data_IF_162413323961
#
_entry.id   IF_162413323961
#
_cell.length_a   1.000
_cell.length_b   1.000
_cell.length_c   1.000
_cell.angle_alpha   90.00
_cell.angle_beta   90.00
_cell.angle_gamma   90.00
#
_symmetry.space_group_name_H-M   'P 1'
#
loop_
_entity.id
_entity.type
_entity.pdbx_description
1 polymer ?
#
# COMPACT_ATOMS: atom_id res chain seq x y z
N UNK A 1 -45.77 -30.59 12.44
CA UNK A 1 -46.43 -30.60 13.95
C UNK A 1 -45.71 -32.21 14.09
N UNK A 2 -45.69 -32.64 15.35
CA UNK A 2 -45.02 -33.83 15.81
C UNK A 2 -43.94 -33.96 15.67
N UNK A 3 -42.67 -33.64 16.30
CA UNK A 3 -42.18 -34.38 17.43
C UNK A 3 -41.91 -36.18 17.24
N UNK A 4 -40.56 -36.14 17.93
CA UNK A 4 -40.05 -36.79 18.50
C UNK A 4 -39.72 -38.64 17.56
N UNK A 5 -38.86 -39.41 18.29
CA UNK A 5 -37.60 -39.87 19.06
C UNK A 5 -36.96 -40.09 19.03
N UNK A 6 -34.93 -39.76 18.74
CA UNK A 6 -34.50 -40.26 19.65
C UNK A 6 -33.62 -41.37 19.60
N UNK A 7 -32.29 -41.42 20.24
CA UNK A 7 -31.25 -42.21 20.84
C UNK A 7 -30.58 -43.09 19.43
N UNK A 8 -29.35 -42.94 19.57
CA UNK A 8 -28.04 -43.62 18.73
C UNK A 8 -28.67 -45.20 19.01
N UNK A 9 -27.75 -45.69 17.86
CA UNK A 9 -26.90 -47.27 17.97
C UNK A 9 -26.33 -47.06 17.03
N UNK A 10 -24.71 -47.02 17.65
CA UNK A 10 -23.43 -47.98 16.50
C UNK A 10 -23.86 -49.12 16.81
N UNK A 11 -23.40 -50.36 16.26
CA UNK A 11 -21.66 -50.82 16.08
C UNK A 11 -21.54 -51.02 14.53
N UNK A 12 -19.81 -51.06 14.37
CA UNK A 12 -19.59 -51.27 13.20
C UNK A 12 -19.45 -52.77 13.06
N UNK A 13 -19.28 -53.47 12.05
CA UNK A 13 -18.22 -54.96 12.23
C UNK A 13 -17.37 -54.99 10.35
N UNK A 14 -16.45 -55.29 10.60
CA UNK A 14 -15.21 -55.56 9.35
C UNK A 14 -15.51 -56.46 8.57
N UNK A 15 -15.19 -56.44 6.99
CA UNK A 15 -14.73 -57.18 6.40
C UNK A 15 -13.41 -56.15 5.58
N UNK A 16 -12.07 -56.73 5.84
CA UNK A 16 -10.99 -57.69 5.46
C UNK A 16 -10.53 -57.59 3.88
N UNK A 17 -9.53 -57.66 3.58
CA UNK A 17 -8.47 -58.17 2.43
C UNK A 17 -7.72 -57.33 2.07
N UNK A 18 -6.37 -58.82 2.12
CA UNK A 18 -4.93 -58.86 2.15
C UNK A 18 -4.94 -58.56 0.26
N UNK A 19 -3.93 -58.51 -0.29
CA UNK A 19 -2.43 -58.25 0.15
C UNK A 19 -1.73 -57.03 -0.99
N UNK A 20 -0.52 -56.79 -0.96
CA UNK A 20 1.19 -57.05 0.09
C UNK A 20 1.74 -55.54 -0.47
N UNK A 21 2.87 -55.17 0.38
CA UNK A 21 3.64 -54.02 0.36
C UNK A 21 4.31 -53.21 1.57
N UNK A 22 5.17 -53.87 2.23
CA UNK A 22 6.17 -53.45 2.93
C UNK A 22 5.75 -51.89 3.09
N UNK A 23 5.34 -51.48 4.06
CA UNK A 23 4.82 -50.16 5.25
C UNK A 23 6.48 -50.26 6.32
N UNK A 24 7.21 -49.22 5.46
CA UNK A 24 8.16 -48.84 7.02
C UNK A 24 7.78 -48.52 8.40
N UNK A 25 7.80 -49.06 9.43
CA UNK A 25 7.26 -48.85 10.62
C UNK A 25 8.52 -47.92 11.15
N UNK A 26 7.59 -46.64 11.38
CA UNK A 26 8.29 -45.83 12.50
C UNK A 26 7.13 -45.53 13.47
N UNK A 27 7.10 -46.09 14.89
CA UNK A 27 5.94 -45.72 15.72
C UNK A 27 6.10 -44.46 16.27
N UNK A 28 5.40 -42.89 15.94
CA UNK A 28 5.66 -42.06 16.65
C UNK A 28 4.03 -42.28 17.31
N UNK A 29 4.17 -42.07 19.26
CA UNK A 29 3.04 -41.91 20.06
C UNK A 29 2.31 -40.74 19.64
N UNK A 30 1.15 -40.96 19.31
CA UNK A 30 0.07 -39.60 19.96
C UNK A 30 -0.29 -40.01 21.32
N UNK A 31 0.12 -39.42 21.89
CA UNK A 31 -0.67 -39.56 23.57
C UNK A 31 -1.56 -38.13 23.37
N UNK A 32 -2.78 -38.73 23.41
CA UNK A 32 -4.04 -37.40 23.68
C UNK A 32 -3.95 -36.91 24.69
N UNK A 33 -3.71 -35.46 24.60
CA UNK A 33 -3.75 -35.04 25.56
C UNK A 33 -5.41 -33.60 25.00
N UNK A 34 -6.44 -34.12 25.33
CA UNK A 34 -7.74 -33.70 25.40
C UNK A 34 -7.37 -32.73 26.79
N UNK A 35 -7.07 -31.11 26.22
CA UNK A 35 -7.10 -30.25 27.89
C UNK A 35 -8.14 -28.90 26.81
N UNK A 36 -9.48 -29.14 27.18
CA UNK A 36 -10.28 -27.87 26.98
C UNK A 36 -9.85 -26.59 27.75
N UNK A 37 -9.59 -25.80 26.83
CA UNK A 37 -9.12 -24.61 27.22
C UNK A 37 -10.20 -24.15 27.63
N UNK A 38 -9.73 -23.66 29.53
CA UNK A 38 -11.19 -23.00 30.02
C UNK A 38 -10.95 -21.42 30.05
N UNK A 39 -12.10 -20.65 29.67
CA UNK A 39 -12.40 -20.01 29.67
C UNK A 39 -12.22 -18.59 30.60
N UNK A 40 -12.14 -19.40 31.42
CA UNK A 40 -11.47 -18.43 32.66
C UNK A 40 -9.79 -17.65 32.39
N UNK A 41 -9.01 -18.60 32.44
CA UNK A 41 -7.80 -18.52 31.78
C UNK A 41 -7.58 -17.66 31.21
N UNK A 42 -7.90 -17.49 29.99
CA UNK A 42 -8.56 -15.86 28.64
C UNK A 42 -8.77 -14.82 29.85
N UNK A 43 -9.38 -15.17 30.79
CA UNK A 43 -10.44 -13.24 31.51
C UNK A 43 -9.02 -13.11 32.18
N UNK A 44 -8.80 -13.96 33.13
CA UNK A 44 -7.05 -13.57 34.16
C UNK A 44 -6.15 -13.16 33.47
N UNK A 45 -5.65 -13.91 32.29
CA UNK A 45 -4.40 -13.12 30.94
C UNK A 45 -4.99 -11.35 30.95
N UNK A 46 -5.72 -11.85 30.85
CA UNK A 46 -6.32 -9.85 29.99
C UNK A 46 -5.75 -8.85 31.28
N UNK A 47 -6.88 -9.23 32.27
CA UNK A 47 -6.19 -8.22 33.84
C UNK A 47 -4.92 -7.90 34.30
N UNK A 48 -3.88 -8.42 33.72
CA UNK A 48 -2.66 -8.98 34.72
C UNK A 48 -1.30 -7.61 33.66
N UNK A 49 -2.11 -7.56 32.19
CA UNK A 49 -0.95 -7.15 31.89
C UNK A 49 -1.84 -5.74 29.96
N UNK A 50 -1.45 -4.82 30.21
CA UNK A 50 -1.89 -3.49 29.39
C UNK A 50 -1.36 -4.01 27.78
N UNK A 51 -0.97 -5.28 27.57
CA UNK A 51 -1.07 -5.05 25.92
C UNK A 51 -2.52 -5.63 25.41
N UNK A 52 -2.32 -4.74 23.89
CA UNK A 52 -3.11 -5.38 23.33
C UNK A 52 -3.84 -6.31 22.86
N UNK A 53 -5.03 -6.67 22.35
CA UNK A 53 -5.56 -8.07 22.10
C UNK A 53 -4.39 -8.61 20.99
N UNK A 54 -3.76 -7.85 20.10
CA UNK A 54 -2.42 -8.41 19.29
C UNK A 54 -1.80 -8.61 19.86
N UNK A 55 -1.14 -8.46 20.95
CA UNK A 55 -0.09 -8.70 21.54
C UNK A 55 -0.06 -10.21 22.18
N UNK A 56 -1.31 -10.24 23.14
CA UNK A 56 -1.73 -11.61 23.07
C UNK A 56 -1.61 -12.82 21.66
N UNK A 57 -2.40 -12.53 21.14
CA UNK A 57 -2.31 -13.07 19.44
C UNK A 57 -0.70 -13.20 19.23
N UNK A 58 -0.02 -12.09 19.17
CA UNK A 58 1.44 -12.98 18.85
C UNK A 58 2.27 -13.35 19.49
N UNK A 59 2.40 -13.36 20.89
CA UNK A 59 2.62 -13.79 21.86
C UNK A 59 2.59 -15.44 22.04
N UNK A 60 0.84 -15.76 21.73
CA UNK A 60 0.44 -17.52 21.50
C UNK A 60 0.88 -17.81 19.87
N UNK A 61 1.17 -17.18 19.21
CA UNK A 61 1.69 -17.63 17.67
C UNK A 61 3.62 -17.81 17.82
N UNK A 62 4.07 -17.04 18.18
CA UNK A 62 5.89 -16.84 18.91
C UNK A 62 5.85 -18.09 19.65
N UNK A 63 4.98 -18.08 20.50
CA UNK A 63 5.01 -19.48 21.44
C UNK A 63 4.67 -21.08 20.96
N UNK A 64 3.58 -20.85 20.20
CA UNK A 64 3.75 -22.09 19.31
C UNK A 64 4.85 -22.43 18.38
N UNK A 65 5.68 -21.48 17.28
CA UNK A 65 6.42 -21.52 16.78
C UNK A 65 8.08 -21.84 17.61
N UNK A 66 8.25 -21.95 18.72
CA UNK A 66 9.25 -22.43 19.87
C UNK A 66 9.86 -20.88 19.54
N UNK A 67 9.57 -19.15 18.97
CA UNK A 67 10.40 -18.01 19.24
C UNK A 67 10.36 -17.76 20.36
N UNK A 68 10.98 -18.13 21.40
CA UNK A 68 10.58 -18.24 23.03
C UNK A 68 11.67 -16.56 23.53
N UNK A 69 12.43 -15.91 22.35
CA UNK A 69 13.19 -14.57 22.46
C UNK A 69 12.64 -13.88 21.12
N UNK A 70 12.61 -12.67 21.70
CA UNK A 70 12.70 -11.60 20.49
C UNK A 70 14.41 -11.66 20.11
N UNK A 71 14.96 -12.17 19.63
CA UNK A 71 16.45 -11.92 19.45
C UNK A 71 16.31 -10.26 18.78
N UNK A 72 17.53 -9.81 19.66
CA UNK A 72 17.92 -8.11 19.02
C UNK A 72 18.35 -8.50 17.80
N UNK A 73 18.06 -7.19 17.12
CA UNK A 73 18.34 -7.49 15.50
C UNK A 73 20.15 -7.14 15.85
N UNK A 74 20.39 -7.78 14.77
CA UNK A 74 21.91 -7.96 15.04
C UNK A 74 22.10 -6.28 14.48
N UNK A 75 23.22 -5.55 15.08
CA UNK A 75 23.73 -4.17 14.46
C UNK A 75 23.49 -4.43 12.94
N UNK A 76 23.28 -3.50 12.17
CA UNK A 76 23.18 -3.63 10.83
C UNK A 76 24.91 -3.74 10.47
N UNK A 77 24.77 -4.48 9.11
CA UNK A 77 26.33 -4.49 8.69
C UNK A 77 26.79 -3.05 7.95
N UNK A 78 28.25 -2.66 8.47
CA UNK A 78 28.78 -1.87 8.30
C UNK A 78 28.43 -1.88 6.67
N UNK A 79 28.16 -0.72 5.94
CA UNK A 79 28.43 -1.01 4.65
C UNK A 79 29.40 0.65 4.48
N UNK A 80 30.03 -0.12 3.03
CA UNK A 80 31.06 0.44 2.46
C UNK A 80 30.38 2.18 1.70
N UNK A 81 30.28 3.29 2.60
CA UNK A 81 28.71 4.01 2.03
C UNK A 81 29.73 5.09 0.93
N UNK A 82 31.23 4.90 0.12
CA UNK A 82 31.46 5.31 -0.57
C UNK A 82 30.32 5.42 -2.36
N UNK A 83 29.31 5.93 -2.10
CA UNK A 83 28.53 5.72 -3.03
C UNK A 83 28.32 7.54 -3.66
N UNK A 84 28.45 6.91 -5.15
CA UNK A 84 28.32 8.40 -5.85
C UNK A 84 27.15 8.70 -6.14
N UNK A 85 26.58 9.63 -5.69
CA UNK A 85 25.60 10.14 -5.65
C UNK A 85 25.37 11.07 -7.42
N UNK A 86 24.25 10.68 -7.82
CA UNK A 86 23.98 11.48 -9.17
C UNK A 86 23.53 12.46 -9.27
N UNK A 87 22.67 12.87 -8.06
CA UNK A 87 22.24 14.05 -8.11
C UNK A 87 23.04 14.85 -6.68
N UNK A 88 23.21 15.71 -6.87
CA UNK A 88 23.88 17.05 -5.63
C UNK A 88 23.35 17.87 -5.39
N UNK A 89 23.03 18.62 -4.28
CA UNK A 89 21.99 19.24 -3.45
C UNK A 89 22.38 21.26 -3.98
N UNK A 90 23.12 21.37 -5.01
CA UNK A 90 23.44 22.66 -5.45
C UNK A 90 23.79 22.57 -6.79
N UNK A 91 22.08 21.31 -7.81
CA UNK A 91 22.07 21.77 -8.67
C UNK A 91 20.77 22.08 -8.51
N UNK A 92 19.76 22.37 -10.05
CA UNK A 92 18.24 22.54 -9.75
C UNK A 92 18.03 21.11 -9.69
N UNK A 93 17.29 20.78 -8.95
CA UNK A 93 16.74 19.38 -8.74
C UNK A 93 15.52 19.53 -9.38
N UNK A 94 14.81 20.30 -9.45
CA UNK A 94 13.52 20.56 -10.08
C UNK A 94 13.72 20.08 -11.64
N UNK A 95 14.91 20.87 -12.27
CA UNK A 95 15.10 20.87 -13.87
C UNK A 95 15.53 19.50 -13.92
N UNK A 96 16.51 18.97 -12.78
CA UNK A 96 16.71 17.72 -13.30
C UNK A 96 15.96 16.45 -13.01
N UNK A 97 14.77 16.61 -11.90
CA UNK A 97 13.33 16.01 -11.57
C UNK A 97 12.54 15.83 -13.30
N UNK A 98 12.11 17.37 -13.55
CA UNK A 98 11.78 17.42 -14.90
C UNK A 98 12.02 16.53 -16.15
N UNK A 99 13.70 16.25 -16.18
CA UNK A 99 14.29 15.60 -17.09
C UNK A 99 13.94 14.23 -17.27
N UNK A 100 14.31 13.54 -16.23
CA UNK A 100 14.35 12.09 -15.40
C UNK A 100 13.03 11.92 -15.34
N UNK A 101 11.70 12.75 -15.03
CA UNK A 101 10.40 11.95 -14.95
C UNK A 101 9.78 12.05 -16.22
N UNK A 102 10.33 12.82 -16.89
CA UNK A 102 10.43 12.68 -18.83
C UNK A 102 10.81 11.01 -19.32
N UNK A 103 12.25 11.00 -18.94
CA UNK A 103 12.67 9.54 -19.43
C UNK A 103 11.99 8.58 -19.61
N UNK A 104 11.30 8.72 -18.19
CA UNK A 104 10.67 7.09 -17.63
C UNK A 104 8.83 7.29 -18.41
N UNK A 105 8.52 8.69 -18.68
CA UNK A 105 7.21 8.26 -19.93
C UNK A 105 5.99 9.14 -18.51
N UNK A 106 6.74 10.25 -17.95
CA UNK A 106 6.03 11.12 -17.25
C UNK A 106 5.84 12.04 -17.78
N UNK A 107 4.60 12.90 -17.54
CA UNK A 107 4.20 14.13 -18.09
C UNK A 107 4.49 15.41 -16.90
N UNK A 108 5.70 16.44 -17.08
CA UNK A 108 5.87 17.24 -15.78
C UNK A 108 5.33 18.84 -16.33
N UNK A 109 3.98 19.41 -16.06
CA UNK A 109 3.80 20.63 -16.32
C UNK A 109 3.71 21.33 -15.21
N UNK A 110 4.59 23.00 -14.87
CA UNK A 110 5.06 23.88 -14.17
C UNK A 110 3.95 24.37 -13.95
N UNK A 111 3.53 24.96 -13.15
CA UNK A 111 1.99 25.86 -12.88
C UNK A 111 2.72 26.51 -11.59
N UNK A 112 1.69 27.31 -10.83
CA UNK A 112 1.36 28.09 -9.69
C UNK A 112 -0.06 27.72 -8.83
N UNK A 113 0.19 28.22 -7.45
CA UNK A 113 -1.16 27.85 -6.63
C UNK A 113 -2.52 28.06 -7.50
N UNK A 114 -2.18 29.12 -7.95
CA UNK A 114 -3.54 30.08 -8.57
C UNK A 114 -4.00 29.39 -9.89
N UNK A 115 -3.57 28.50 -10.58
CA UNK A 115 -3.42 28.07 -11.87
C UNK A 115 -3.95 26.58 -11.77
N UNK A 116 -3.78 25.45 -10.71
CA UNK A 116 -3.73 24.14 -10.31
C UNK A 116 -4.99 23.86 -10.78
N UNK A 117 -6.21 24.25 -10.33
CA UNK A 117 -7.28 24.01 -10.50
C UNK A 117 -7.35 24.16 -11.56
N UNK A 118 -6.95 25.00 -12.69
CA UNK A 118 -7.38 25.44 -14.31
C UNK A 118 -6.85 24.22 -14.90
N UNK A 119 -5.60 23.89 -14.27
CA UNK A 119 -4.56 22.61 -15.22
C UNK A 119 -5.51 21.31 -14.74
N UNK A 120 -5.62 20.96 -13.49
CA UNK A 120 -6.42 19.87 -13.51
C UNK A 120 -7.67 19.68 -14.64
N UNK A 121 -8.46 20.79 -14.64
CA UNK A 121 -9.93 21.16 -15.45
C UNK A 121 -9.41 20.05 -16.66
N UNK A 122 -8.38 21.16 -16.81
CA UNK A 122 -7.70 20.78 -18.73
C UNK A 122 -7.29 19.78 -19.25
N UNK A 123 -6.19 18.98 -17.86
CA UNK A 123 -5.96 17.60 -18.16
C UNK A 123 -7.50 16.61 -18.25
N UNK A 124 -8.27 16.67 -17.25
CA UNK A 124 -9.35 16.03 -16.89
C UNK A 124 -10.17 16.31 -18.17
N UNK A 125 -10.63 17.11 -18.98
CA UNK A 125 -11.22 17.63 -20.39
C UNK A 125 -10.51 17.29 -21.36
N UNK A 126 -8.99 17.11 -21.87
CA UNK A 126 -8.21 16.41 -22.66
C UNK A 126 -8.42 14.86 -22.79
N UNK A 127 -8.51 14.29 -21.49
CA UNK A 127 -8.15 12.94 -21.37
C UNK A 127 -10.18 12.63 -21.43
N UNK A 128 -10.59 13.25 -21.24
CA UNK A 128 -12.42 12.73 -21.23
C UNK A 128 -12.80 12.12 -20.44
N UNK A 129 -12.45 12.67 -19.11
CA UNK A 129 -12.73 11.99 -17.78
C UNK A 129 -14.23 12.52 -17.45
N UNK A 130 -14.74 11.33 -16.92
CA UNK A 130 -16.08 11.41 -16.55
C UNK A 130 -16.07 11.39 -14.70
N UNK A 131 -15.60 9.99 -14.27
CA UNK A 131 -15.12 10.15 -13.19
C UNK A 131 -14.09 10.07 -12.15
N UNK A 132 -13.53 10.95 -10.98
CA UNK A 132 -12.63 11.37 -10.29
C UNK A 132 -12.11 10.56 -8.98
N UNK A 133 -11.12 10.39 -8.91
CA UNK A 133 -10.77 9.63 -7.66
C UNK A 133 -9.63 10.85 -6.35
N UNK A 134 -10.25 11.51 -5.87
CA UNK A 134 -9.25 12.52 -4.98
C UNK A 134 -9.00 12.09 -3.54
N UNK A 135 -7.53 11.87 -3.73
CA UNK A 135 -6.88 11.53 -2.07
C UNK A 135 -6.01 12.51 -1.89
N UNK A 136 -6.68 13.82 -1.79
CA UNK A 136 -5.24 15.24 -1.16
C UNK A 136 -5.29 15.25 0.46
N UNK A 137 -4.30 15.52 0.76
CA UNK A 137 -4.30 16.19 2.14
C UNK A 137 -4.54 17.69 2.93
N UNK A 138 -5.09 18.32 3.60
CA UNK A 138 -5.87 19.31 4.11
C UNK A 138 -4.58 20.52 3.54
N UNK A 139 -3.31 20.16 2.66
CA UNK A 139 -2.60 21.13 2.40
C UNK A 139 -3.16 21.97 1.05
N UNK A 140 -4.35 20.94 0.05
CA UNK A 140 -4.27 21.01 -1.00
C UNK A 140 -6.20 21.41 -0.98
N UNK A 141 -6.74 22.02 -0.33
CA UNK A 141 -8.42 22.84 -0.51
C UNK A 141 -8.34 23.17 -1.68
N UNK A 142 -8.26 22.26 -2.68
CA UNK A 142 -9.02 22.31 -4.27
C UNK A 142 -9.57 21.28 -4.05
N UNK A 143 -10.63 20.29 -3.78
CA UNK A 143 -11.10 18.74 -4.76
C UNK A 143 -12.86 19.60 -4.31
N UNK A 144 -13.23 20.44 -4.33
CA UNK A 144 -14.62 21.01 -4.13
C UNK A 144 -14.45 21.96 -5.48
N UNK A 145 -13.58 22.50 -6.11
CA UNK A 145 -13.23 23.84 -6.63
C UNK A 145 -12.74 23.25 -7.80
N UNK A 146 -12.21 21.56 -8.25
CA UNK A 146 -12.30 20.80 -9.47
C UNK A 146 -13.80 20.10 -9.67
N UNK A 147 -14.81 19.82 -8.37
CA UNK A 147 -15.77 19.12 -9.22
C UNK A 147 -16.89 20.77 -9.33
N UNK A 148 -16.52 21.78 -9.34
CA UNK A 148 -17.37 22.97 -9.48
C UNK A 148 -17.27 23.26 -10.75
N UNK A 149 -16.18 23.04 -11.58
CA UNK A 149 -15.43 24.02 -12.70
C UNK A 149 -15.47 22.89 -13.38
N UNK A 150 -14.99 20.87 -13.36
CA UNK A 150 -15.57 20.14 -14.45
C UNK A 150 -16.63 19.41 -14.15
N UNK A 151 -17.00 19.18 -14.81
CA UNK A 151 -17.92 18.21 -15.30
C UNK A 151 -18.35 16.74 -14.80
N UNK A 152 -17.55 16.59 -13.68
CA UNK A 152 -17.22 15.14 -13.12
C UNK A 152 -17.65 14.18 -12.04
N UNK A 153 -18.32 13.17 -11.93
CA UNK A 153 -18.48 12.79 -10.11
C UNK A 153 -17.81 12.36 -10.18
N UNK A 154 -17.09 12.28 -8.46
CA UNK A 154 -16.59 12.58 -7.86
C UNK A 154 -16.97 10.78 -7.16
N UNK A 155 -15.63 10.09 -7.18
CA UNK A 155 -15.79 8.26 -6.46
C UNK A 155 -15.19 8.71 -5.02
N UNK A 156 -16.36 9.08 -4.08
CA UNK A 156 -16.34 9.38 -3.24
C UNK A 156 -16.02 8.17 -1.77
N UNK A 157 -15.05 8.07 -0.81
CA UNK A 157 -14.80 6.74 -0.24
C UNK A 157 -13.76 7.15 0.92
N UNK A 158 -13.29 8.18 1.60
CA UNK A 158 -11.46 7.98 2.38
C UNK A 158 -12.14 7.83 3.93
N UNK A 159 -13.82 7.36 4.08
CA UNK A 159 -14.33 7.21 5.80
C UNK A 159 -15.30 5.64 4.75
N UNK A 160 -15.08 4.65 5.54
CA UNK A 160 -16.57 3.68 6.03
C UNK A 160 -16.66 2.72 4.12
N UNK A 161 -15.78 3.01 3.29
CA UNK A 161 -16.22 2.05 2.05
C UNK A 161 -15.68 0.51 2.17
N UNK A 162 -16.70 0.16 2.25
CA UNK A 162 -17.22 -1.58 2.58
C UNK A 162 -15.98 -2.01 1.84
N UNK A 163 -15.58 -3.68 2.10
CA UNK A 163 -15.49 -4.20 1.08
C UNK A 163 -16.09 -4.80 -0.33
N UNK A 164 -17.21 -4.36 -0.34
CA UNK A 164 -18.51 -4.22 -1.43
C UNK A 164 -17.91 -3.46 -2.19
N UNK A 165 -17.66 -1.91 -1.94
CA UNK A 165 -17.46 -1.04 -2.97
C UNK A 165 -16.40 -0.73 -3.55
N UNK A 166 -15.41 -1.44 -3.42
CA UNK A 166 -13.66 -1.61 -4.16
C UNK A 166 -14.04 -1.71 -5.60
N UNK A 167 -14.96 -1.76 -6.15
CA UNK A 167 -15.44 -2.16 -7.57
C UNK A 167 -15.11 -0.54 -8.31
N UNK A 168 -15.92 0.19 -7.19
CA UNK A 168 -16.10 1.75 -7.75
C UNK A 168 -15.03 2.47 -7.94
N UNK A 169 -13.67 1.89 -7.42
CA UNK A 169 -12.39 2.28 -7.88
C UNK A 169 -11.89 2.01 -9.07
N UNK A 170 -12.50 0.80 -9.41
CA UNK A 170 -11.61 0.22 -11.09
C UNK A 170 -12.32 1.34 -11.68
N UNK A 171 -14.10 1.76 -10.91
CA UNK A 171 -14.45 2.94 -12.17
C UNK A 171 -13.71 4.47 -12.03
N UNK A 172 -12.31 4.19 -11.47
CA UNK A 172 -12.46 5.83 -11.58
C UNK A 172 -11.02 6.24 -12.76
N UNK A 173 -12.20 6.94 -13.64
CA UNK A 173 -11.40 7.50 -14.63
C UNK A 173 -9.70 8.46 -14.79
N UNK A 174 -10.13 8.59 -13.74
CA UNK A 174 -8.58 9.49 -12.66
C UNK A 174 -8.80 9.56 -11.75
N UNK A 175 -7.41 9.47 -11.20
CA UNK A 175 -7.06 9.85 -9.44
C UNK A 175 -6.08 10.90 -9.46
N UNK A 176 -6.53 11.62 -8.75
CA UNK A 176 -5.31 12.95 -8.16
C UNK A 176 -5.14 12.90 -6.19
N UNK A 177 -3.62 12.70 -6.74
CA UNK A 177 -2.51 12.92 -5.65
C UNK A 177 -1.98 13.40 -4.97
N UNK A 178 -2.04 13.85 -3.90
CA UNK A 178 -0.93 15.19 -3.25
C UNK A 178 0.27 14.37 -2.86
N UNK A 179 1.46 14.52 -3.99
CA UNK A 179 3.10 13.76 -3.00
C UNK A 179 3.67 14.56 -2.26
N UNK A 180 4.07 13.35 -1.24
CA UNK A 180 4.88 13.87 -0.16
C UNK A 180 6.25 14.18 -0.19
N UNK A 181 7.17 13.52 -1.34
CA UNK A 181 8.53 13.83 -1.61
C UNK A 181 8.43 13.64 -3.08
N UNK A 182 9.89 13.69 -3.43
CA UNK A 182 10.19 13.59 -5.59
C UNK A 182 11.65 13.29 -5.14
N UNK A 183 11.75 12.15 -5.99
CA UNK A 183 13.42 12.40 -5.95
C UNK A 183 14.16 12.81 -7.34
N UNK A 184 14.87 13.48 -7.21
CA UNK A 184 15.28 14.55 -8.75
C UNK A 184 16.06 12.91 -9.48
N UNK A 185 16.79 13.00 -8.73
CA UNK A 185 18.02 11.62 -9.27
C UNK A 185 17.33 10.67 -10.16
N UNK A 186 16.26 9.95 -10.24
CA UNK A 186 15.35 9.17 -10.77
C UNK A 186 14.38 9.24 -11.45
N UNK A 187 13.60 10.37 -10.85
CA UNK A 187 12.40 11.08 -11.80
C UNK A 187 11.39 10.36 -10.81
N UNK A 188 11.03 9.98 -9.75
CA UNK A 188 10.35 8.94 -8.73
C UNK A 188 9.25 10.22 -7.94
N UNK A 189 8.21 9.87 -7.76
CA UNK A 189 7.19 10.23 -6.97
C UNK A 189 6.89 9.30 -5.64
N UNK A 190 6.92 10.18 -4.41
CA UNK A 190 6.71 9.27 -3.10
C UNK A 190 5.56 9.78 -2.73
N UNK A 191 4.50 8.99 -2.88
CA UNK A 191 3.12 9.02 -2.11
C UNK A 191 2.84 8.22 -0.88
N UNK A 192 2.08 8.38 -0.06
CA UNK A 192 1.91 7.92 1.33
C UNK A 192 0.78 7.73 1.83
N UNK A 193 0.23 6.78 2.10
CA UNK A 193 -1.05 6.33 2.29
C UNK A 193 -1.16 6.53 3.98
N UNK A 194 -2.48 6.71 4.30
CA UNK A 194 -3.03 6.66 5.90
C UNK A 194 -4.86 6.08 5.86
N UNK A 195 -5.08 6.21 7.49
CA UNK A 195 -6.48 5.75 7.32
C UNK A 195 -7.52 6.76 6.65
N UNK A 196 -7.22 7.91 6.38
CA UNK A 196 -7.74 8.76 5.88
C UNK A 196 -7.38 9.28 4.53
N UNK A 197 -6.01 9.10 3.59
CA UNK A 197 -5.85 8.80 2.79
C UNK A 197 -4.98 7.47 1.81
N UNK A 198 -5.97 7.01 0.63
CA UNK A 198 -6.02 6.62 0.09
C UNK A 198 -5.19 5.69 -0.91
N UNK A 199 -4.21 4.74 -1.30
CA UNK A 199 -3.38 4.51 -2.36
C UNK A 199 -4.20 4.34 -3.58
N UNK A 200 -5.34 3.82 -3.41
CA UNK A 200 -5.94 3.19 -4.96
C UNK A 200 -6.03 4.50 -5.70
N UNK A 201 -5.91 5.76 -5.82
CA UNK A 201 -6.01 6.84 -6.93
C UNK A 201 -4.43 6.81 -7.61
N UNK A 202 -3.72 6.39 -7.15
CA UNK A 202 -2.26 6.60 -7.30
C UNK A 202 -2.15 5.29 -8.32
N UNK A 203 -2.74 4.54 -8.27
CA UNK A 203 -2.32 3.09 -8.51
C UNK A 203 -3.38 2.22 -9.50
N UNK A 204 -4.63 2.73 -9.02
CA UNK A 204 -6.15 1.87 -10.09
C UNK A 204 -6.34 2.82 -11.26
N UNK A 205 -6.51 4.19 -11.20
CA UNK A 205 -7.24 4.52 -12.40
C UNK A 205 -6.50 4.68 -13.36
N UNK A 206 -6.34 4.70 -15.06
CA UNK A 206 -5.93 4.98 -16.14
C UNK A 206 -5.03 6.41 -16.18
N UNK A 207 -5.37 7.32 -15.88
CA UNK A 207 -4.96 8.34 -16.03
C UNK A 207 -4.63 8.96 -13.90
N UNK A 208 -3.33 9.28 -13.78
CA UNK A 208 -2.71 9.71 -12.76
C UNK A 208 -2.50 10.98 -12.27
N UNK A 209 -3.07 12.04 -11.92
CA UNK A 209 -2.82 13.18 -11.66
C UNK A 209 -1.93 13.52 -10.73
N UNK A 210 -0.81 13.77 -10.69
CA UNK A 210 0.11 13.71 -9.25
C UNK A 210 0.67 15.59 -8.98
N UNK A 211 -0.18 16.36 -7.38
CA UNK A 211 0.35 17.11 -6.72
C UNK A 211 1.44 17.32 -6.66
N UNK A 212 2.90 18.20 -6.63
CA UNK A 212 4.22 17.92 -6.32
C UNK A 212 4.63 19.61 -5.99
N UNK A 213 4.81 19.91 -4.96
CA UNK A 213 5.76 21.17 -4.84
C UNK A 213 7.21 20.97 -5.28
N UNK A 214 7.51 22.62 -5.97
CA UNK A 214 8.99 22.57 -5.70
C UNK A 214 10.01 22.34 -4.30
N UNK A 215 9.16 22.51 -3.34
CA UNK A 215 9.94 22.26 -1.90
C UNK A 215 9.98 20.97 -1.75
N UNK A 216 9.39 20.15 -2.26
CA UNK A 216 8.84 18.65 -1.85
C UNK A 216 9.52 17.82 -2.85
N UNK A 217 10.90 18.43 -3.45
CA UNK A 217 12.32 17.51 -4.91
C UNK A 217 13.17 17.40 -3.81
N UNK A 218 13.90 16.30 -3.85
CA UNK A 218 15.05 15.95 -2.63
C UNK A 218 15.94 15.09 -3.71
N UNK A 219 17.34 15.35 -3.59
CA UNK A 219 18.23 14.73 -4.63
C UNK A 219 18.11 13.21 -4.96
N UNK A 220 18.55 12.49 -3.49
CA UNK A 220 18.30 11.31 -4.04
C UNK A 220 17.27 10.29 -2.87
N UNK A 221 17.21 9.08 -2.82
CA UNK A 221 16.31 8.31 -1.76
C UNK A 221 17.55 8.14 -0.36
N UNK A 222 18.65 8.19 -0.16
CA UNK A 222 19.46 8.08 0.89
C UNK A 222 18.82 9.67 1.77
N UNK A 223 18.60 10.54 1.05
CA UNK A 223 18.30 12.03 1.96
C UNK A 223 16.72 11.47 2.26
N UNK A 224 15.98 10.91 1.61
CA UNK A 224 14.63 10.49 1.79
C UNK A 224 14.87 10.13 2.97
N UNK A 225 15.05 8.55 3.04
CA UNK A 225 15.30 8.00 4.11
C UNK A 225 15.83 8.52 5.51
N UNK A 226 17.21 9.48 4.98
CA UNK A 226 17.40 10.05 6.72
C UNK A 226 16.64 10.83 7.08
N UNK A 227 15.55 11.71 6.51
CA UNK A 227 14.73 12.70 6.99
C UNK A 227 13.59 11.59 7.13
N UNK A 228 13.46 10.13 7.20
CA UNK A 228 12.68 9.32 7.70
C UNK A 228 13.19 8.92 9.46
N UNK A 229 14.64 8.98 9.65
CA UNK A 229 15.27 8.48 10.91
C UNK A 229 15.12 8.99 12.41
N UNK A 230 14.61 8.32 12.70
CA UNK A 230 13.95 8.63 14.18
C UNK A 230 12.50 9.00 14.47
N UNK A 231 11.71 8.53 13.49
CA UNK A 231 10.36 8.60 13.68
C UNK A 231 10.06 7.65 14.16
N UNK A 232 8.71 7.78 15.21
CA UNK A 232 8.41 6.71 16.01
C UNK A 232 7.48 5.58 15.22
N UNK A 233 6.94 4.35 15.24
CA UNK A 233 6.48 3.39 14.08
C UNK A 233 5.06 4.17 14.21
N UNK A 234 4.60 4.92 15.22
CA UNK A 234 2.94 5.56 15.18
C UNK A 234 2.98 6.81 14.50
N UNK A 235 4.11 7.61 14.09
CA UNK A 235 3.92 8.52 13.13
C UNK A 235 4.52 8.25 11.39
N UNK A 236 4.73 6.68 10.99
CA UNK A 236 5.06 6.25 9.56
C UNK A 236 3.79 6.05 9.13
N UNK A 237 3.75 6.28 7.84
CA UNK A 237 2.42 5.95 6.83
C UNK A 237 2.27 4.76 7.20
N UNK A 238 1.24 4.21 6.31
CA UNK A 238 0.25 2.99 6.65
C UNK A 238 1.25 2.58 5.16
N UNK A 239 1.43 3.07 4.21
CA UNK A 239 2.43 2.58 3.11
C UNK A 239 2.93 3.51 2.42
N UNK A 240 4.25 3.38 1.63
CA UNK A 240 4.86 4.54 1.53
C UNK A 240 5.36 3.39 -0.38
N UNK A 241 4.63 4.50 -1.50
CA UNK A 241 4.83 4.18 -2.48
C UNK A 241 5.64 5.06 -3.30
N UNK A 242 6.22 4.51 -4.34
CA UNK A 242 7.73 5.18 -4.70
C UNK A 242 7.19 4.57 -6.57
N UNK A 243 6.63 5.92 -7.25
CA UNK A 243 6.16 5.57 -8.72
C UNK A 243 7.15 6.39 -9.51
N UNK A 244 7.53 5.69 -10.69
CA UNK A 244 8.85 5.92 -11.39
C UNK A 244 8.15 5.91 -12.78
N UNK A 245 7.60 6.67 -13.43
CA UNK A 245 6.59 6.43 -14.63
C UNK A 245 5.40 5.93 -14.69
N UNK A 246 4.61 5.40 -15.66
CA UNK A 246 3.64 4.95 -16.28
C UNK A 246 3.66 3.39 -15.59
N UNK A 247 2.43 2.52 -15.30
CA UNK A 247 2.45 1.10 -14.64
C UNK A 247 2.99 0.80 -15.90
N UNK A 248 3.90 -0.22 -15.98
CA UNK A 248 4.95 -1.38 -17.31
C UNK A 248 4.43 -2.46 -16.65
N UNK A 249 4.08 -3.50 -17.15
CA UNK A 249 4.93 -5.08 -17.50
C UNK A 249 5.35 -5.89 -18.99
N UNK A 250 6.29 -6.12 -18.72
CA UNK A 250 6.54 -6.92 -20.04
C UNK A 250 6.29 -8.41 -19.85
N UNK A 251 5.72 -8.43 -20.67
CA UNK A 251 5.35 -10.11 -21.24
C UNK A 251 6.44 -10.79 -21.19
N UNK A 252 6.61 -12.11 -20.97
CA UNK A 252 7.97 -12.77 -20.82
C UNK A 252 8.40 -12.77 -22.06
N UNK A 253 7.64 -12.89 -23.41
CA UNK A 253 7.87 -12.82 -25.07
C UNK A 253 9.10 -11.47 -25.11
N UNK A 254 9.01 -10.36 -23.65
CA UNK A 254 9.54 -8.95 -23.92
C UNK A 254 8.73 -7.97 -24.58
N UNK A 255 7.46 -8.31 -25.10
CA UNK A 255 6.46 -7.02 -25.25
C UNK A 255 6.41 -6.55 -24.07
N UNK A 256 6.87 -4.56 -24.11
CA UNK A 256 6.40 -3.68 -23.27
C UNK A 256 4.72 -3.98 -23.39
N UNK A 257 4.41 -3.98 -22.38
CA UNK A 257 2.49 -3.55 -22.33
C UNK A 257 2.45 -2.91 -21.06
N UNK A 258 2.15 -1.07 -21.38
CA UNK A 258 1.33 0.04 -20.53
C UNK A 258 0.05 -0.58 -20.04
N UNK A 259 0.05 -0.25 -18.80
CA UNK A 259 -1.62 0.38 -18.14
C UNK A 259 -2.12 -1.35 -17.74
N UNK A 260 -0.92 -1.86 -17.42
CA UNK A 260 -2.25 -3.79 -17.07
C UNK A 260 -2.71 -3.77 -15.79
N UNK A 261 -1.96 -3.11 -15.00
CA UNK A 261 -1.93 -2.95 -13.18
C UNK A 261 -2.23 -1.90 -12.75
N UNK A 262 -2.60 -0.55 -13.10
CA UNK A 262 -2.12 1.01 -13.04
C UNK A 262 -2.21 1.65 -13.64
N UNK A 263 -1.88 2.68 -13.53
CA UNK A 263 -2.01 4.31 -14.60
C UNK A 263 -1.40 4.17 -15.97
N UNK A 264 -2.01 4.10 -17.38
CA UNK A 264 -0.95 4.76 -18.57
C UNK A 264 -0.58 5.82 -18.56
N UNK A 265 -0.88 7.37 -17.76
CA UNK A 265 -0.35 8.43 -18.04
C UNK A 265 -0.48 8.27 -16.54
N UNK A 266 0.89 9.40 -16.32
CA UNK A 266 1.38 10.02 -15.25
C UNK A 266 1.32 11.48 -15.27
N UNK A 267 0.79 12.31 -15.09
CA UNK A 267 0.45 13.86 -15.18
C UNK A 267 0.86 14.33 -13.69
N UNK A 268 2.28 15.21 -13.98
CA UNK A 268 3.01 15.91 -12.67
C UNK A 268 2.33 17.60 -12.71
N UNK A 269 1.51 18.06 -11.82
CA UNK A 269 1.45 19.52 -11.86
C UNK A 269 2.85 19.42 -11.02
N UNK A 270 3.53 20.03 -11.36
CA UNK A 270 5.29 20.37 -10.45
C UNK A 270 4.23 22.05 -10.34
N UNK A 271 4.31 22.87 -8.99
CA UNK A 271 3.65 23.94 -8.16
C UNK A 271 5.32 24.09 -7.70
N UNK A 272 5.35 25.71 -8.33
CA UNK A 272 6.22 26.73 -8.32
C UNK A 272 5.65 26.89 -6.46
N UNK A 273 6.36 27.05 -5.54
CA UNK A 273 6.46 27.81 -3.95
C UNK A 273 6.03 29.02 -4.25
N UNK A 274 5.33 30.03 -3.20
CA UNK A 274 5.06 31.17 -3.25
C UNK A 274 5.44 32.03 -2.33
#
# INVERSE_FOLDING_TARGET
>A
MFHGVGSAICPGLSVVGRMNGICLRQRLAVSAIGGAMNMKTVSDAMMSTGGSDRDVVMTAVHAALGHTRTRPAPPPPVVDDSIARLAHANEDLAELFVRRAGEVGMVVERTVRQQVVAKIVGVLGEHKVERIFVALTDQWDIATQVLDQADVAMVVGTKGVGVSDLDRYYDADAGITDVQAALAETGTLICTSSAIHSRAPSMLPPLHVALLRRSDIIPDMIDYWAMQKGKRSMDLPSSITFITGPSKTSDIEGVLVTGVHGPMHVHILLVEDA
#
